data_IF_890800248157
#
_entry.id   IF_890800248157
#
_cell.length_a   1.000
_cell.length_b   1.000
_cell.length_c   1.000
_cell.angle_alpha   90.00
_cell.angle_beta   90.00
_cell.angle_gamma   90.00
#
_symmetry.space_group_name_H-M   'P 1'
#
loop_
_entity.id
_entity.type
_entity.pdbx_description
1 polymer ?
#
# COMPACT_ATOMS: atom_id res chain seq x y z
N UNK A 1 -16.17 -20.33 -29.21
CA UNK A 1 -16.39 -21.28 -28.29
C UNK A 1 -16.62 -20.73 -27.14
N UNK A 2 -15.04 -21.44 -26.37
CA UNK A 2 -14.50 -21.09 -25.08
C UNK A 2 -15.20 -19.75 -24.48
N UNK A 3 -15.35 -18.73 -24.75
CA UNK A 3 -15.24 -17.48 -24.03
C UNK A 3 -16.98 -17.11 -23.93
N UNK A 4 -18.03 -18.10 -25.09
CA UNK A 4 -19.51 -17.77 -24.41
C UNK A 4 -19.46 -19.25 -23.27
N UNK A 5 -18.88 -20.20 -23.55
CA UNK A 5 -19.41 -21.53 -22.28
C UNK A 5 -18.90 -20.87 -21.21
N UNK A 6 -17.68 -20.05 -20.81
CA UNK A 6 -17.45 -19.28 -19.64
C UNK A 6 -18.40 -18.42 -19.30
N UNK A 7 -18.98 -17.41 -20.06
CA UNK A 7 -20.07 -16.51 -19.48
C UNK A 7 -21.30 -16.95 -19.20
N UNK A 8 -21.52 -18.19 -20.05
CA UNK A 8 -22.75 -19.11 -19.12
C UNK A 8 -22.56 -19.97 -18.20
N UNK A 9 -21.37 -20.39 -18.06
CA UNK A 9 -21.29 -20.75 -16.29
C UNK A 9 -21.38 -19.50 -15.08
N UNK A 10 -20.87 -18.59 -15.50
CA UNK A 10 -21.05 -17.58 -14.68
C UNK A 10 -22.09 -17.15 -14.41
N UNK A 11 -22.45 -17.09 -15.29
CA UNK A 11 -24.30 -16.16 -15.32
C UNK A 11 -24.83 -17.80 -14.66
N UNK A 12 -24.60 -19.14 -14.96
CA UNK A 12 -25.51 -19.98 -13.74
C UNK A 12 -25.11 -19.95 -12.68
N UNK A 13 -23.67 -19.71 -12.48
CA UNK A 13 -23.83 -19.51 -11.31
C UNK A 13 -24.05 -18.31 -10.40
N UNK A 14 -24.11 -17.23 -11.00
CA UNK A 14 -24.59 -15.93 -10.71
C UNK A 14 -26.46 -16.13 -9.82
N UNK A 15 -27.14 -17.19 -11.50
CA UNK A 15 -28.44 -17.46 -10.41
C UNK A 15 -28.77 -18.21 -9.63
N UNK A 16 -27.69 -19.09 -9.43
CA UNK A 16 -27.57 -20.14 -8.63
C UNK A 16 -27.35 -19.69 -7.13
N UNK A 17 -25.98 -18.79 -7.01
CA UNK A 17 -26.06 -17.76 -5.92
C UNK A 17 -27.24 -16.95 -5.34
N UNK A 18 -28.08 -15.99 -6.46
CA UNK A 18 -29.48 -15.39 -6.36
C UNK A 18 -30.19 -16.24 -5.66
N UNK A 19 -30.83 -17.13 -6.62
CA UNK A 19 -31.80 -18.15 -5.25
C UNK A 19 -31.38 -18.58 -4.42
N UNK A 20 -29.89 -18.70 -4.23
CA UNK A 20 -29.47 -19.73 -2.84
C UNK A 20 -29.47 -18.76 -1.96
N UNK A 21 -29.37 -17.44 -2.30
CA UNK A 21 -29.25 -16.04 -1.66
C UNK A 21 -30.79 -16.19 -1.13
N UNK A 22 -31.67 -16.54 -1.43
CA UNK A 22 -33.40 -16.09 -1.76
C UNK A 22 -32.85 -14.42 -1.65
N UNK A 23 -33.11 -14.27 -2.52
CA UNK A 23 -33.05 -12.78 -2.92
C UNK A 23 -34.14 -12.55 -3.95
N UNK A 24 -35.48 -12.20 -3.60
CA UNK A 24 -36.46 -11.89 -4.16
C UNK A 24 -36.92 -10.38 -4.43
N UNK A 25 -36.51 -9.48 -5.77
CA UNK A 25 -36.52 -7.85 -5.48
C UNK A 25 -38.40 -8.09 -5.81
N UNK A 26 -38.95 -8.49 -6.33
CA UNK A 26 -40.40 -8.32 -5.41
C UNK A 26 -40.98 -8.13 -4.36
N UNK A 27 -40.36 -8.50 -3.33
CA UNK A 27 -40.39 -8.14 -1.94
C UNK A 27 -39.91 -6.62 -1.49
N UNK A 28 -39.53 -6.04 -1.87
CA UNK A 28 -39.14 -4.94 -1.86
C UNK A 28 -40.65 -3.43 -2.50
N UNK A 29 -41.32 -4.61 -3.81
CA UNK A 29 -42.86 -3.54 -3.99
C UNK A 29 -43.86 -3.91 -3.21
N UNK A 30 -43.75 -4.94 -2.41
CA UNK A 30 -44.61 -5.88 -1.43
C UNK A 30 -45.60 -4.28 -1.53
N UNK A 31 -46.98 -4.12 -0.96
CA UNK A 31 -47.34 -2.84 -1.02
C UNK A 31 -47.65 -3.10 1.06
N UNK A 32 -47.18 -4.25 1.62
CA UNK A 32 -47.11 -4.22 3.10
C UNK A 32 -45.65 -3.74 3.42
N UNK A 33 -44.63 -4.14 2.62
CA UNK A 33 -43.86 -3.47 3.17
C UNK A 33 -43.29 -2.12 2.96
N UNK A 34 -43.87 -1.53 1.61
CA UNK A 34 -44.21 -0.37 1.23
C UNK A 34 -45.17 0.54 2.01
N UNK A 35 -45.74 -0.21 2.77
CA UNK A 35 -46.72 1.12 3.95
C UNK A 35 -45.79 0.68 5.61
N UNK A 36 -45.05 -0.37 5.61
CA UNK A 36 -44.17 -0.39 6.66
C UNK A 36 -42.92 0.97 6.51
N UNK A 37 -42.48 0.72 5.35
CA UNK A 37 -40.99 2.14 5.01
C UNK A 37 -41.55 2.99 5.06
N UNK A 38 -43.20 3.15 4.55
CA UNK A 38 -44.11 4.79 4.58
C UNK A 38 -44.58 5.35 6.10
N UNK A 39 -44.74 4.12 6.97
CA UNK A 39 -45.04 4.48 8.34
C UNK A 39 -43.74 4.86 9.36
N UNK A 40 -42.62 4.11 8.61
CA UNK A 40 -41.23 4.70 9.49
C UNK A 40 -40.86 5.84 9.07
N UNK A 41 -41.14 6.43 8.24
CA UNK A 41 -40.63 7.49 7.28
C UNK A 41 -41.79 8.75 7.95
N UNK A 42 -42.91 8.60 8.13
CA UNK A 42 -43.63 9.68 8.52
C UNK A 42 -43.36 9.62 10.04
N UNK A 43 -43.01 8.85 10.61
CA UNK A 43 -42.34 8.66 12.14
C UNK A 43 -41.54 9.40 12.42
N UNK A 44 -40.16 9.61 11.32
CA UNK A 44 -39.54 10.45 11.48
C UNK A 44 -39.56 12.10 11.38
N UNK A 45 -40.87 12.49 10.95
CA UNK A 45 -41.50 13.50 10.76
C UNK A 45 -42.80 14.38 12.05
N UNK A 46 -42.62 15.23 12.72
CA UNK A 46 -41.69 16.20 12.88
C UNK A 46 -40.55 16.03 13.54
N UNK A 47 -39.09 16.20 13.61
CA UNK A 47 -38.32 15.80 13.98
C UNK A 47 -38.71 16.77 15.72
N UNK A 48 -37.71 16.26 16.38
CA UNK A 48 -38.28 16.56 17.93
C UNK A 48 -36.47 18.02 17.83
N UNK A 49 -37.08 19.12 17.58
CA UNK A 49 -36.15 20.41 17.86
C UNK A 49 -35.88 20.91 19.20
N UNK A 50 -36.53 20.27 20.05
CA UNK A 50 -36.03 20.93 21.43
C UNK A 50 -34.72 21.11 21.96
N UNK A 51 -34.44 22.18 22.61
CA UNK A 51 -32.69 22.47 23.39
C UNK A 51 -32.34 21.55 23.91
N UNK A 52 -32.88 20.63 24.27
CA UNK A 52 -32.83 19.36 25.26
C UNK A 52 -32.00 17.89 24.20
N UNK A 53 -32.72 18.11 23.26
CA UNK A 53 -32.90 16.77 21.80
C UNK A 53 -31.41 17.54 21.52
N UNK A 54 -31.10 18.62 21.12
CA UNK A 54 -30.55 19.07 20.34
C UNK A 54 -28.76 18.78 20.74
N UNK A 55 -28.94 19.12 21.95
CA UNK A 55 -27.49 19.42 22.92
C UNK A 55 -27.00 17.71 22.98
N UNK A 56 -28.00 16.75 23.20
CA UNK A 56 -27.72 15.54 23.21
C UNK A 56 -27.23 14.91 22.31
N UNK A 57 -27.73 15.16 20.96
CA UNK A 57 -27.49 15.03 19.41
C UNK A 57 -26.22 15.45 18.86
N UNK A 58 -26.20 17.05 19.28
CA UNK A 58 -24.63 17.66 19.25
C UNK A 58 -23.70 16.81 19.94
N UNK A 59 -23.79 16.81 21.22
CA UNK A 59 -22.63 16.30 21.89
C UNK A 59 -22.39 14.31 21.46
N UNK A 60 -23.11 14.00 20.67
CA UNK A 60 -23.37 12.59 19.99
C UNK A 60 -22.31 12.99 19.05
N UNK A 61 -22.41 13.68 18.12
CA UNK A 61 -22.01 13.97 16.59
C UNK A 61 -20.61 14.81 17.17
N UNK A 62 -20.54 14.92 17.88
CA UNK A 62 -18.99 15.73 18.53
C UNK A 62 -18.38 14.66 18.48
N UNK A 63 -18.67 13.75 19.32
CA UNK A 63 -17.95 12.28 20.04
C UNK A 63 -17.57 11.75 18.73
N UNK A 64 -18.79 11.46 17.52
CA UNK A 64 -18.57 10.69 16.89
C UNK A 64 -17.05 11.54 15.63
N UNK A 65 -16.99 12.45 15.29
CA UNK A 65 -16.61 13.12 15.11
C UNK A 65 -14.81 13.07 15.70
N UNK A 66 -14.84 13.51 16.93
CA UNK A 66 -13.59 13.17 17.58
C UNK A 66 -12.98 11.44 17.33
N UNK A 67 -13.64 10.64 17.51
CA UNK A 67 -13.52 9.02 16.93
C UNK A 67 -13.07 8.63 15.93
N UNK A 68 -13.59 9.54 14.84
CA UNK A 68 -12.74 9.50 13.69
C UNK A 68 -11.71 9.82 13.49
N UNK A 69 -11.66 11.02 14.03
CA UNK A 69 -10.47 12.04 13.86
C UNK A 69 -9.13 11.50 14.31
N UNK A 70 -9.36 10.73 15.41
CA UNK A 70 -8.48 9.98 16.38
C UNK A 70 -7.91 8.49 15.88
N UNK A 71 -9.32 8.27 15.23
CA UNK A 71 -8.83 6.70 14.39
C UNK A 71 -8.28 6.93 13.24
N UNK A 72 -8.39 7.97 12.56
CA UNK A 72 -7.36 8.14 11.16
C UNK A 72 -6.06 8.64 11.75
N UNK A 73 -6.13 9.52 12.43
CA UNK A 73 -4.53 10.06 13.07
C UNK A 73 -3.47 9.02 13.46
N UNK A 74 -4.59 7.93 14.13
CA UNK A 74 -3.68 6.47 14.90
C UNK A 74 -3.22 5.61 13.40
N UNK A 75 -4.30 5.34 12.59
CA UNK A 75 -4.23 4.30 11.24
C UNK A 75 -3.10 5.07 10.80
N UNK A 76 -2.97 6.54 10.25
CA UNK A 76 -2.47 7.36 9.56
C UNK A 76 -0.63 7.00 10.34
N UNK A 77 -0.23 7.30 11.36
CA UNK A 77 1.00 6.98 12.35
C UNK A 77 0.90 5.59 12.25
N UNK A 78 0.30 4.12 12.66
CA UNK A 78 0.47 3.29 12.53
C UNK A 78 0.66 2.53 11.18
N UNK A 79 0.15 2.84 10.14
CA UNK A 79 0.27 3.08 8.73
C UNK A 79 1.78 3.22 8.21
N UNK A 80 2.06 4.49 8.94
CA UNK A 80 3.24 4.97 8.18
C UNK A 80 4.86 4.19 8.76
N UNK A 81 4.40 3.91 10.14
CA UNK A 81 5.39 2.84 10.70
C UNK A 81 5.61 1.95 10.30
N UNK A 82 4.66 0.81 9.92
CA UNK A 82 4.85 -0.26 9.32
C UNK A 82 5.18 -0.01 7.45
N UNK A 83 4.82 1.21 7.04
CA UNK A 83 5.15 1.33 5.67
C UNK A 83 6.74 1.05 5.53
N UNK A 84 6.79 1.92 6.30
CA UNK A 84 8.45 2.57 6.48
C UNK A 84 9.29 1.17 6.76
N UNK A 85 8.72 0.40 7.67
CA UNK A 85 9.57 -0.78 8.14
C UNK A 85 9.21 -1.90 6.71
N UNK A 86 8.11 -1.81 5.89
CA UNK A 86 7.77 -2.68 5.12
C UNK A 86 8.56 -2.55 3.83
N UNK A 87 9.34 -0.98 3.50
CA UNK A 87 10.28 -0.56 2.70
C UNK A 87 11.72 -0.92 2.99
N UNK A 88 12.03 -0.99 4.26
CA UNK A 88 13.15 -0.74 4.98
C UNK A 88 14.50 -1.47 4.09
N UNK A 89 13.84 -2.68 3.80
CA UNK A 89 15.19 -3.92 3.01
C UNK A 89 15.45 -3.35 1.88
N UNK A 90 14.66 -2.14 1.15
CA UNK A 90 15.57 -1.80 -0.23
C UNK A 90 16.39 -0.78 0.00
N UNK A 91 16.64 -0.33 1.04
CA UNK A 91 18.12 0.21 1.92
C UNK A 91 19.32 -0.50 1.88
N UNK A 92 19.55 -1.82 1.75
CA UNK A 92 20.15 -2.70 1.22
C UNK A 92 21.34 -2.52 0.18
N UNK A 93 20.31 -2.11 -0.68
CA UNK A 93 20.89 -1.04 -2.12
C UNK A 93 21.22 -0.43 -2.28
N UNK A 94 20.99 0.66 -1.28
CA UNK A 94 21.93 2.00 -0.92
C UNK A 94 23.34 2.15 -0.14
N UNK A 95 23.92 0.69 0.43
CA UNK A 95 24.68 0.58 1.14
C UNK A 95 25.76 -0.34 0.12
N UNK A 96 25.49 -0.92 -0.61
CA UNK A 96 26.66 -1.57 -1.69
C UNK A 96 27.30 -0.64 -1.91
N UNK A 97 28.63 -1.33 -1.87
CA UNK A 97 30.20 -0.50 -2.14
C UNK A 97 29.92 -0.14 -3.25
N UNK A 98 30.84 1.45 -3.82
CA UNK A 98 30.35 2.24 -4.61
C UNK A 98 31.66 2.64 -5.67
N UNK A 99 32.49 0.86 -5.77
CA UNK A 99 33.65 0.90 -6.63
C UNK A 99 33.11 0.33 -7.96
N UNK A 100 33.67 0.97 -8.87
CA UNK A 100 33.35 0.02 -10.39
C UNK A 100 34.02 -1.05 -10.47
N UNK A 101 33.36 -2.57 -10.40
CA UNK A 101 33.83 -3.27 -10.90
C UNK A 101 34.68 -3.71 -12.02
N UNK A 102 34.84 -2.80 -12.91
CA UNK A 102 35.40 -2.67 -14.29
C UNK A 102 37.08 -1.64 -14.21
N UNK A 103 36.86 -0.93 -13.27
CA UNK A 103 38.70 -0.41 -12.88
C UNK A 103 39.47 -1.45 -12.06
N UNK A 104 38.74 -2.46 -10.96
CA UNK A 104 39.16 -3.37 -10.47
C UNK A 104 40.31 -4.37 -11.16
N UNK A 105 39.40 -4.63 -12.57
CA UNK A 105 39.95 -5.64 -13.29
C UNK A 105 41.43 -5.16 -14.13
N UNK A 106 40.54 -3.76 -14.14
CA UNK A 106 42.23 -3.27 -15.56
C UNK A 106 43.24 -2.60 -14.12
N UNK A 107 43.37 -3.17 -12.18
CA UNK A 107 44.49 -2.64 -12.19
C UNK A 107 44.95 -3.99 -10.94
N UNK A 108 44.69 -5.04 -11.84
CA UNK A 108 44.90 -6.21 -10.66
C UNK A 108 46.58 -6.16 -11.19
N UNK A 109 47.38 -5.88 -10.87
CA UNK A 109 48.77 -6.57 -10.24
C UNK A 109 48.30 -8.13 -10.75
N UNK A 110 49.25 -8.94 -11.08
CA UNK A 110 49.33 -9.80 -11.34
C UNK A 110 50.03 -10.85 -9.63
N UNK A 111 49.22 -11.20 -8.92
CA UNK A 111 49.25 -11.58 -7.57
C UNK A 111 48.81 -10.80 -6.46
N UNK A 112 48.13 -9.81 -6.23
CA UNK A 112 47.51 -9.32 -5.15
C UNK A 112 45.72 -10.22 -4.99
N UNK A 113 45.62 -11.02 -4.52
CA UNK A 113 44.10 -11.57 -4.26
C UNK A 113 43.59 -10.50 -3.62
N UNK A 114 42.55 -9.56 -2.98
CA UNK A 114 42.19 -8.92 -2.27
C UNK A 114 41.52 -9.73 -1.42
N UNK A 115 41.92 -10.23 -0.22
CA UNK A 115 41.86 -10.95 0.62
C UNK A 115 40.21 -10.67 0.68
N UNK A 116 39.52 -11.59 0.71
CA UNK A 116 37.99 -11.80 0.70
C UNK A 116 37.49 -11.28 2.46
N UNK A 117 38.58 -10.95 3.59
CA UNK A 117 38.61 -10.43 5.11
C UNK A 117 38.08 -9.15 4.38
N UNK A 118 39.07 -8.18 3.71
CA UNK A 118 38.75 -6.93 3.44
C UNK A 118 37.62 -6.51 3.05
N UNK A 119 36.32 -7.64 2.54
CA UNK A 119 35.25 -7.43 2.26
C UNK A 119 34.44 -7.11 3.64
N UNK A 120 34.75 -8.18 4.52
CA UNK A 120 33.89 -8.37 5.72
C UNK A 120 34.30 -7.46 6.84
N UNK A 121 35.59 -6.98 6.94
CA UNK A 121 35.67 -5.52 7.45
C UNK A 121 35.09 -4.44 7.08
N UNK A 122 34.62 -4.27 6.49
CA UNK A 122 34.27 -2.74 6.15
C UNK A 122 32.61 -2.79 5.44
N UNK A 123 31.78 -3.88 5.96
CA UNK A 123 30.41 -4.25 5.28
C UNK A 123 29.66 -4.51 7.30
N UNK A 124 29.92 -3.32 7.60
CA UNK A 124 29.25 -3.22 9.10
C UNK A 124 27.27 -3.59 8.99
N UNK A 125 26.96 -3.73 7.25
CA UNK A 125 25.42 -3.79 7.05
C UNK A 125 25.18 -5.57 6.98
N UNK A 126 26.09 -6.40 6.53
CA UNK A 126 25.89 -8.05 6.52
C UNK A 126 25.51 -8.38 7.99
N UNK A 127 26.04 -7.82 8.70
CA UNK A 127 25.34 -8.49 10.35
C UNK A 127 24.11 -8.26 10.13
N UNK A 128 23.86 -7.11 9.77
CA UNK A 128 22.28 -6.57 10.04
C UNK A 128 20.77 -7.02 8.89
N UNK A 129 21.32 -7.69 8.06
CA UNK A 129 20.61 -8.24 6.70
C UNK A 129 19.74 -9.21 7.00
N UNK A 130 19.96 -10.04 8.12
CA UNK A 130 18.56 -11.33 8.19
C UNK A 130 17.88 -10.69 9.50
N UNK A 131 18.34 -9.33 10.54
CA UNK A 131 17.26 -9.13 10.91
C UNK A 131 16.57 -7.73 10.50
N UNK A 132 16.99 -7.41 9.47
CA UNK A 132 16.48 -6.55 8.25
C UNK A 132 15.40 -7.21 7.07
N UNK A 133 15.57 -8.01 6.86
CA UNK A 133 14.68 -9.19 6.21
C UNK A 133 13.62 -9.46 6.85
N UNK A 134 13.90 -10.10 8.38
CA UNK A 134 12.56 -10.44 9.31
C UNK A 134 11.86 -9.39 9.26
N UNK A 135 12.61 -8.17 10.06
CA UNK A 135 11.43 -6.89 10.09
C UNK A 135 10.47 -6.67 9.32
N UNK A 136 11.36 -6.75 7.92
CA UNK A 136 10.58 -6.68 6.29
C UNK A 136 9.05 -7.50 6.18
N UNK A 137 9.95 -8.81 6.32
CA UNK A 137 8.85 -10.11 6.23
C UNK A 137 7.65 -10.19 7.25
N UNK A 138 7.97 -9.72 8.79
CA UNK A 138 7.26 -9.38 9.69
C UNK A 138 6.48 -8.22 9.66
N UNK A 139 6.80 -6.93 8.95
CA UNK A 139 6.07 -5.98 8.42
C UNK A 139 4.95 -6.12 7.63
N UNK A 140 5.26 -6.49 6.28
CA UNK A 140 4.30 -7.52 5.59
C UNK A 140 3.11 -8.19 5.68
N UNK A 141 3.46 -9.29 6.67
CA UNK A 141 2.88 -10.13 7.44
C UNK A 141 1.98 -9.10 7.93
N UNK A 142 2.05 -8.87 9.02
CA UNK A 142 1.59 -7.47 9.97
C UNK A 142 0.37 -7.14 8.96
N UNK A 143 0.73 -5.97 8.20
CA UNK A 143 -0.38 -5.06 7.03
C UNK A 143 -0.88 -6.58 6.35
N UNK A 144 -0.53 -7.43 5.77
CA UNK A 144 -1.65 -8.41 5.55
C UNK A 144 -3.00 -8.84 6.11
N UNK A 145 -1.93 -9.76 7.72
CA UNK A 145 -3.03 -9.69 8.98
C UNK A 145 -3.82 -8.58 9.13
N UNK A 146 -3.76 -7.73 9.52
CA UNK A 146 -4.30 -6.07 10.08
C UNK A 146 -5.46 -5.85 8.67
N UNK A 147 -5.15 -6.45 7.47
CA UNK A 147 -6.21 -6.05 6.20
C UNK A 147 -7.00 -7.52 6.03
N UNK A 148 -7.03 -8.90 6.63
CA UNK A 148 -7.32 -9.46 6.40
C UNK A 148 -8.34 -10.07 6.95
N UNK A 149 -8.77 -9.76 8.30
CA UNK A 149 -9.63 -9.99 9.58
C UNK A 149 -10.45 -8.67 9.06
N UNK A 150 -11.60 -9.24 9.04
CA UNK A 150 -12.79 -8.14 8.88
C UNK A 150 -12.85 -7.16 10.32
N UNK A 151 -13.36 -5.93 9.68
CA UNK A 151 -13.75 -5.02 10.91
C UNK A 151 -14.48 -5.29 12.16
N UNK A 152 -14.98 -6.31 12.03
CA UNK A 152 -16.32 -6.59 12.92
C UNK A 152 -15.36 -7.75 13.71
N UNK A 153 -14.58 -8.02 13.29
CA UNK A 153 -13.76 -9.35 14.20
C UNK A 153 -12.80 -8.58 15.15
N UNK A 154 -12.02 -7.68 14.59
CA UNK A 154 -11.16 -6.25 14.91
C UNK A 154 -11.92 -5.49 16.22
N UNK A 155 -13.14 -5.36 16.38
CA UNK A 155 -14.00 -4.52 16.92
C UNK A 155 -14.52 -5.69 17.97
N UNK A 156 -14.92 -6.73 17.87
CA UNK A 156 -14.57 -8.13 18.93
C UNK A 156 -13.36 -8.50 19.72
N UNK A 157 -12.67 -8.22 18.86
CA UNK A 157 -11.11 -8.44 20.07
C UNK A 157 -10.68 -7.33 20.92
N UNK A 158 -11.36 -5.95 20.49
CA UNK A 158 -10.65 -4.41 20.18
C UNK A 158 -11.86 -4.48 22.31
N UNK A 159 -13.17 -4.72 21.82
CA UNK A 159 -13.84 -5.04 22.90
C UNK A 159 -13.25 -5.98 24.57
N UNK A 160 -12.89 -6.88 23.83
CA UNK A 160 -12.40 -8.00 24.51
C UNK A 160 -11.62 -7.89 24.95
N UNK A 161 -10.58 -7.29 24.90
CA UNK A 161 -8.90 -6.17 25.30
C UNK A 161 -9.19 -4.96 26.35
N UNK A 162 -10.10 -4.32 25.75
CA UNK A 162 -10.20 -2.73 26.76
C UNK A 162 -11.63 -2.86 27.02
N UNK A 163 -12.54 -3.06 26.89
CA UNK A 163 -13.71 -2.82 27.18
C UNK A 163 -14.94 -2.52 26.11
N UNK A 164 -16.06 -2.45 26.94
CA UNK A 164 -17.17 -2.08 25.67
C UNK A 164 -16.92 -0.14 25.41
N UNK A 165 -16.75 0.38 24.81
CA UNK A 165 -17.03 1.73 24.50
C UNK A 165 -16.12 2.41 23.15
N UNK A 166 -16.59 3.78 23.19
CA UNK A 166 -15.83 4.51 21.59
C UNK A 166 -14.59 3.68 21.50
N UNK A 167 -13.47 3.59 22.59
CA UNK A 167 -12.03 3.45 22.30
C UNK A 167 -11.89 2.31 21.20
N UNK A 168 -12.54 1.03 21.71
CA UNK A 168 -12.50 -0.09 21.14
C UNK A 168 -13.16 -0.25 19.38
N UNK A 169 -13.56 0.84 19.63
CA UNK A 169 -14.42 1.13 17.87
C UNK A 169 -12.93 1.70 17.48
N UNK A 170 -12.48 3.16 18.14
CA UNK A 170 -11.07 3.57 17.48
C UNK A 170 -10.10 2.56 17.37
N UNK A 171 -9.79 1.67 18.08
CA UNK A 171 -9.12 0.80 18.15
C UNK A 171 -8.64 -0.18 17.00
N UNK A 172 -10.28 -0.63 16.87
CA UNK A 172 -10.75 -1.70 15.43
C UNK A 172 -10.21 -0.94 13.82
N UNK A 173 -11.21 0.31 14.46
CA UNK A 173 -10.95 0.63 12.46
C UNK A 173 -9.48 1.13 12.58
N UNK A 174 -8.83 1.52 13.31
CA UNK A 174 -7.56 1.87 13.47
C UNK A 174 -6.94 0.92 12.92
N UNK A 175 -6.62 -0.20 13.43
CA UNK A 175 -5.86 -1.36 13.18
C UNK A 175 -5.83 -1.62 11.96
N UNK A 176 -7.51 -1.88 11.67
CA UNK A 176 -8.11 -2.36 10.15
C UNK A 176 -7.82 -0.92 9.01
N UNK A 177 -7.69 -0.06 9.12
CA UNK A 177 -6.72 1.17 7.87
C UNK A 177 -5.75 1.53 8.03
N UNK A 178 -5.16 1.12 9.87
CA UNK A 178 -3.62 1.36 9.38
C UNK A 178 -3.05 0.01 8.54
N UNK A 179 -3.06 -0.94 8.38
CA UNK A 179 -2.81 -2.56 7.47
C UNK A 179 -3.77 -1.84 5.75
N UNK A 180 -4.50 -1.40 5.03
CA UNK A 180 -4.70 -0.49 3.93
C UNK A 180 -3.68 0.56 4.16
N UNK A 181 -3.40 1.42 4.95
CA UNK A 181 -3.00 3.05 4.20
C UNK A 181 -0.89 2.51 4.50
N UNK A 182 -0.74 1.17 5.42
CA UNK A 182 0.76 1.22 5.58
C UNK A 182 1.30 0.32 4.04
N UNK A 183 -0.09 -0.36 3.55
CA UNK A 183 0.42 -1.16 2.22
C UNK A 183 0.62 0.15 1.29
N UNK A 184 -0.43 1.04 1.14
CA UNK A 184 -0.02 1.99 0.22
C UNK A 184 1.16 2.98 0.56
N UNK A 185 1.40 3.23 1.96
CA UNK A 185 2.83 3.89 2.06
C UNK A 185 4.32 3.04 1.70
N UNK A 186 3.87 1.72 2.08
CA UNK A 186 4.89 0.97 1.15
C UNK A 186 5.04 1.19 -0.17
N UNK A 187 4.06 1.16 -0.89
CA UNK A 187 3.90 0.89 -2.41
C UNK A 187 4.69 2.54 -2.84
N UNK A 188 4.16 3.79 -2.34
CA UNK A 188 4.53 5.03 -2.62
C UNK A 188 5.86 5.52 -2.59
N UNK A 189 6.61 4.42 -1.10
CA UNK A 189 7.62 4.41 -0.63
C UNK A 189 8.84 3.52 -1.66
N UNK A 190 8.21 2.35 -1.92
CA UNK A 190 8.83 1.95 -3.11
C UNK A 190 8.81 2.53 -4.35
N UNK A 191 7.93 3.20 -5.06
CA UNK A 191 8.08 3.93 -5.99
C UNK A 191 9.10 4.99 -6.13
N UNK A 192 9.57 5.60 -5.05
CA UNK A 192 11.23 6.07 -5.24
C UNK A 192 11.72 5.88 -5.77
N UNK A 193 12.40 6.39 -7.24
CA UNK A 193 13.59 5.92 -7.67
C UNK A 193 14.76 6.06 -7.01
N UNK A 194 15.35 4.92 -6.69
CA UNK A 194 16.52 4.97 -6.00
C UNK A 194 18.15 5.65 -6.55
N UNK A 195 18.81 6.69 -6.19
CA UNK A 195 19.69 7.41 -6.94
C UNK A 195 20.85 6.85 -7.77
N UNK A 196 20.75 5.22 -7.51
CA UNK A 196 21.43 4.64 -8.49
C UNK A 196 20.72 4.46 -9.94
N UNK A 197 19.57 4.37 -9.95
CA UNK A 197 19.01 3.75 -11.21
C UNK A 197 18.78 5.17 -12.06
N UNK A 198 18.52 6.43 -11.78
CA UNK A 198 18.45 7.39 -12.03
C UNK A 198 19.95 8.36 -12.77
N UNK A 199 21.12 8.13 -11.90
CA UNK A 199 22.36 8.19 -12.53
C UNK A 199 22.56 7.90 -13.42
N UNK A 200 22.54 6.37 -13.43
CA UNK A 200 22.82 5.48 -14.27
C UNK A 200 22.18 5.49 -15.62
N UNK A 201 20.79 5.31 -15.82
CA UNK A 201 20.17 5.71 -16.79
C UNK A 201 20.25 7.18 -17.15
N UNK A 202 20.48 8.34 -16.82
CA UNK A 202 20.79 9.84 -16.81
C UNK A 202 22.57 9.36 -17.59
N UNK A 203 23.41 8.81 -17.16
CA UNK A 203 24.30 8.31 -17.83
C UNK A 203 24.76 7.49 -19.21
N UNK A 204 23.74 6.80 -19.29
CA UNK A 204 23.21 5.80 -20.60
C UNK A 204 22.77 6.75 -21.38
N UNK A 205 21.71 7.81 -20.91
CA UNK A 205 20.77 8.49 -21.87
C UNK A 205 21.90 9.81 -23.03
N UNK A 206 23.05 10.34 -22.13
CA UNK A 206 24.00 10.82 -22.27
C UNK A 206 25.40 10.32 -23.39
N UNK A 207 25.29 9.01 -22.82
CA UNK A 207 26.26 8.18 -23.97
C UNK A 207 25.64 7.97 -24.88
N UNK A 208 24.19 7.52 -24.95
CA UNK A 208 23.62 7.03 -26.42
C UNK A 208 23.50 8.29 -27.19
N UNK A 209 23.37 9.68 -26.74
CA UNK A 209 23.36 11.15 -27.31
C UNK A 209 24.46 11.36 -27.79
N UNK A 210 26.04 10.95 -27.32
CA UNK A 210 26.82 10.79 -27.65
C UNK A 210 27.37 10.49 -29.04
N UNK A 211 26.75 8.98 -28.92
CA UNK A 211 27.33 8.18 -30.08
C UNK A 211 26.51 8.40 -31.48
N UNK A 212 24.91 8.68 -30.88
CA UNK A 212 24.62 9.91 -31.90
C UNK A 212 24.62 10.79 -32.65
N UNK A 213 25.58 11.89 -31.79
CA UNK A 213 26.10 12.81 -32.42
C UNK A 213 27.69 12.78 -33.26
N UNK A 214 27.95 11.81 -32.38
CA UNK A 214 29.35 11.34 -33.17
C UNK A 214 29.24 11.03 -34.70
N UNK A 215 28.03 9.50 -34.89
CA UNK A 215 27.66 9.19 -35.91
C UNK A 215 27.17 10.35 -36.84
N UNK A 216 26.87 11.32 -36.78
CA UNK A 216 26.01 12.21 -37.62
C UNK A 216 27.39 12.98 -38.30
N UNK A 217 28.29 13.80 -37.42
CA UNK A 217 29.30 14.55 -37.49
C UNK A 217 30.35 13.35 -38.67
N UNK A 218 30.53 12.56 -38.87
CA UNK A 218 31.80 11.61 -39.72
C UNK A 218 31.11 11.95 -41.14
N UNK A 219 29.95 12.03 -41.48
CA UNK A 219 29.65 12.04 -42.57
C UNK A 219 29.58 13.25 -43.83
N UNK A 220 29.83 14.63 -43.04
CA UNK A 220 29.42 15.54 -43.23
C UNK A 220 31.11 16.55 -43.73
N UNK A 221 32.37 15.78 -42.85
CA UNK A 221 33.66 16.17 -43.25
C UNK A 221 33.76 15.74 -44.09
N UNK A 222 33.34 14.30 -44.55
CA UNK A 222 33.65 13.84 -46.01
C UNK A 222 33.27 14.46 -47.17
N UNK A 223 32.11 15.18 -47.09
CA UNK A 223 31.41 15.96 -48.13
C UNK A 223 31.66 16.99 -48.39
N UNK A 224 32.67 18.45 -47.10
CA UNK A 224 33.36 19.43 -47.62
C UNK A 224 34.47 19.24 -47.66
N UNK A 225 35.19 18.19 -47.85
CA UNK A 225 36.46 18.34 -48.48
C UNK A 225 35.91 17.77 -50.11
N UNK A 226 34.92 17.92 -50.64
CA UNK A 226 34.93 17.09 -51.90
C UNK A 226 34.10 18.41 -52.50
N UNK A 227 34.07 19.36 -52.26
CA UNK A 227 33.99 20.86 -52.79
C UNK A 227 34.62 21.65 -53.19
#
# INVERSE_FOLDING_TARGET
MKRLALGGAVGAAFILCWVGAGLEPSSLLDPANLRAVAAFVRGLFPPDLSPGFLRVAAGATVRTLAISVVGTALSAILGLCLGVLATASRVEAWSAPRWPRSRAAGAAEPGGAVPATASIMFDPEARLRPLRALAYAVARATLALLRSIPELVWVLLCILAVGLGPFAGVLALGLHTAGVLGKLYAETLEEVPCPRGSVAAQAGSAEGARERNGSRGGGRVAEAALV
#
